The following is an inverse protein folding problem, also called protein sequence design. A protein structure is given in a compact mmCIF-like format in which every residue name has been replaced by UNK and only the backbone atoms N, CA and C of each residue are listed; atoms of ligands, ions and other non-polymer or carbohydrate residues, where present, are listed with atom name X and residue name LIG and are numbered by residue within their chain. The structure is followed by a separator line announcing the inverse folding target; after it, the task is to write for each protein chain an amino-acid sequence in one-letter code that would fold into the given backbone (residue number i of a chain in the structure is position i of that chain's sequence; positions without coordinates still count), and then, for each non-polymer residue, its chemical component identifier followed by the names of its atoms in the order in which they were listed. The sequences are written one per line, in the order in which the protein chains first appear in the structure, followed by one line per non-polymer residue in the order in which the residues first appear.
data_IF_031494604737
#
_entry.id   IF_031494604737
#
_cell.length_a   1.000
_cell.length_b   1.000
_cell.length_c   1.000
_cell.angle_alpha   90.00
_cell.angle_beta   90.00
_cell.angle_gamma   90.00
#
_symmetry.space_group_name_H-M   'P 1'
#
loop_
_entity.id
_entity.type
_entity.pdbx_description
1 polymer ?
#
# COMPACT_ATOMS: atom_id res chain seq x y z
N UNK A 1 -18.74 6.19 -22.02
CA UNK A 1 -18.46 7.11 -21.19
C UNK A 1 -17.19 6.93 -20.71
N UNK A 2 -16.48 7.95 -20.32
CA UNK A 2 -14.81 7.65 -20.13
C UNK A 2 -14.73 7.86 -18.85
N UNK A 3 -13.56 7.03 -18.10
CA UNK A 3 -13.30 6.68 -17.07
C UNK A 3 -11.53 7.55 -16.84
N UNK A 4 -11.14 7.85 -15.59
CA UNK A 4 -10.07 8.18 -15.50
C UNK A 4 -9.90 6.89 -14.50
N UNK A 5 -8.81 6.61 -14.43
CA UNK A 5 -7.57 5.87 -13.79
C UNK A 5 -6.11 5.96 -12.99
N UNK A 6 -5.74 5.51 -12.43
CA UNK A 6 -4.63 6.08 -11.49
C UNK A 6 -4.00 5.37 -10.69
N UNK A 7 -3.07 3.93 -11.70
CA UNK A 7 -2.33 2.80 -11.03
C UNK A 7 -1.36 2.89 -10.87
N UNK A 8 -0.73 2.82 -9.65
CA UNK A 8 0.54 2.79 -8.90
C UNK A 8 1.68 2.05 -9.94
N UNK A 9 2.77 2.08 -10.35
CA UNK A 9 3.57 1.87 -11.21
C UNK A 9 4.28 0.22 -10.92
N UNK A 10 4.41 0.09 -9.37
CA UNK A 10 5.55 -1.17 -8.83
C UNK A 10 4.38 -2.28 -9.44
N UNK A 11 3.24 -2.14 -8.35
CA UNK A 11 2.67 -3.41 -8.83
C UNK A 11 2.17 -4.16 -10.34
N UNK A 12 1.91 -3.70 -11.20
CA UNK A 12 1.64 -3.59 -12.49
C UNK A 12 3.10 -4.01 -13.04
N UNK A 13 3.88 -3.08 -12.81
CA UNK A 13 5.56 -4.21 -12.85
C UNK A 13 6.17 -4.69 -12.71
N UNK A 14 6.13 -5.54 -11.17
CA UNK A 14 6.49 -5.97 -10.43
C UNK A 14 5.42 -7.18 -10.45
N UNK A 15 4.47 -7.52 -10.38
CA UNK A 15 3.00 -8.42 -9.96
C UNK A 15 3.49 -8.34 -8.38
N UNK A 16 3.53 -7.57 -7.19
CA UNK A 16 3.60 -7.26 -5.88
C UNK A 16 1.94 -6.75 -5.34
N UNK A 17 1.94 -7.17 -4.28
CA UNK A 17 0.92 -6.58 -3.94
C UNK A 17 1.09 -5.14 -2.91
N UNK A 18 0.71 -4.19 -2.76
CA UNK A 18 0.69 -2.95 -2.10
C UNK A 18 0.30 -3.42 -0.74
N UNK A 19 1.19 -2.79 0.56
CA UNK A 19 1.38 -3.02 1.65
C UNK A 19 -0.29 -2.57 2.29
N UNK A 20 -0.95 -1.29 1.68
CA UNK A 20 -2.67 -1.30 1.80
C UNK A 20 -3.73 -2.36 1.35
N UNK A 21 -2.90 -2.82 0.48
CA UNK A 21 -3.87 -4.06 -0.10
C UNK A 21 -3.95 -5.15 1.00
N UNK A 22 -2.66 -5.70 1.41
CA UNK A 22 -2.30 -6.63 1.59
C UNK A 22 -2.69 -6.48 3.14
N UNK A 23 -2.48 -5.55 3.88
CA UNK A 23 -3.63 -4.73 5.50
C UNK A 23 -5.06 -5.84 5.05
N UNK A 24 -5.87 -4.57 3.98
CA UNK A 24 -6.96 -5.58 3.54
C UNK A 24 -6.99 -6.56 3.57
N UNK A 25 -6.90 -7.12 3.01
CA UNK A 25 -7.23 -8.80 2.57
C UNK A 25 -6.42 -9.88 4.20
N UNK A 26 -5.51 -9.00 4.94
CA UNK A 26 -5.32 -9.65 5.28
C UNK A 26 -6.62 -9.49 6.73
N UNK A 27 -6.61 -8.26 7.13
CA UNK A 27 -8.12 -8.48 8.16
C UNK A 27 -9.51 -8.56 7.41
N UNK A 28 -9.48 -8.50 6.39
CA UNK A 28 -10.54 -9.30 5.73
C UNK A 28 -10.38 -10.94 6.00
N UNK A 29 -9.52 -11.66 5.79
CA UNK A 29 -9.13 -13.18 5.81
C UNK A 29 -9.29 -13.43 7.14
N UNK A 30 -8.54 -12.68 8.32
CA UNK A 30 -8.96 -12.71 9.79
C UNK A 30 -10.03 -12.13 10.20
N UNK A 31 -11.24 -11.43 10.13
CA UNK A 31 -12.27 -11.06 10.60
C UNK A 31 -12.63 -12.13 11.66
N UNK A 32 -12.91 -13.68 11.60
CA UNK A 32 -13.22 -14.39 12.67
C UNK A 32 -12.13 -14.53 13.60
N UNK A 33 -10.88 -14.32 13.32
CA UNK A 33 -9.72 -14.28 14.44
C UNK A 33 -9.15 -13.10 14.64
N UNK A 34 -9.71 -12.04 14.77
CA UNK A 34 -9.10 -10.70 15.19
C UNK A 34 -8.06 -10.63 16.36
N UNK A 35 -8.22 -11.43 17.44
CA UNK A 35 -7.33 -11.49 18.67
C UNK A 35 -6.33 -12.29 18.20
N UNK A 36 -5.97 -13.48 17.30
CA UNK A 36 -5.04 -13.79 17.03
C UNK A 36 -4.29 -12.74 15.97
N UNK A 37 -5.07 -12.38 15.05
CA UNK A 37 -4.23 -10.99 14.11
C UNK A 37 -3.63 -10.42 15.06
N UNK A 38 -4.06 -9.94 15.89
CA UNK A 38 -3.53 -8.55 17.09
C UNK A 38 -2.45 -9.36 17.36
N UNK A 39 -2.27 -10.54 18.23
CA UNK A 39 -1.25 -11.40 18.96
C UNK A 39 -0.17 -11.54 17.99
N UNK A 40 -0.54 -11.86 16.25
CA UNK A 40 0.64 -12.01 15.94
C UNK A 40 1.32 -10.44 15.20
N UNK A 41 0.88 -9.84 15.25
CA UNK A 41 0.90 -8.38 14.96
C UNK A 41 1.66 -7.55 16.42
N UNK A 42 1.77 -8.15 17.21
CA UNK A 42 2.47 -7.83 18.64
C UNK A 42 3.60 -8.60 18.88
N UNK A 43 3.30 -10.29 18.06
CA UNK A 43 4.83 -10.52 18.01
C UNK A 43 5.54 -10.38 17.19
N UNK A 44 5.36 -9.79 15.99
CA UNK A 44 5.95 -8.77 14.99
C UNK A 44 6.82 -7.79 15.57
N UNK A 45 6.10 -7.25 15.84
CA UNK A 45 6.77 -6.17 17.03
C UNK A 45 7.50 -6.24 18.02
N UNK A 46 7.69 -7.17 18.72
CA UNK A 46 8.71 -7.55 19.58
C UNK A 46 10.08 -8.35 18.73
N UNK A 47 9.47 -9.07 17.96
CA UNK A 47 10.67 -9.61 17.05
C UNK A 47 11.73 -8.56 16.33
N UNK A 48 11.08 -7.19 15.76
CA UNK A 48 11.35 -6.29 14.99
C UNK A 48 12.27 -5.47 16.02
N UNK A 49 11.59 -5.12 17.19
CA UNK A 49 11.55 -4.04 18.35
C UNK A 49 13.26 -3.62 18.04
N UNK A 50 13.95 -4.40 18.54
CA UNK A 50 15.54 -3.98 18.87
C UNK A 50 15.82 -3.20 17.39
N UNK A 51 15.76 -4.03 16.54
CA UNK A 51 16.48 -3.46 15.08
C UNK A 51 15.93 -1.86 14.93
N UNK A 52 14.54 -1.90 14.85
CA UNK A 52 13.95 -0.89 14.05
C UNK A 52 13.69 0.41 15.43
N UNK A 53 14.39 0.27 16.75
CA UNK A 53 14.25 0.96 17.89
C UNK A 53 12.41 0.97 18.43
N UNK A 54 11.78 0.79 17.71
CA UNK A 54 10.39 0.30 18.22
C UNK A 54 9.88 0.10 19.88
N UNK A 55 8.42 1.44 20.04
CA UNK A 55 7.97 1.15 21.26
C UNK A 55 7.20 0.08 21.64
N UNK A 56 6.94 -0.08 22.64
CA UNK A 56 6.12 -1.15 23.58
C UNK A 56 4.79 -0.85 22.72
N UNK A 57 4.41 -2.73 22.84
CA UNK A 57 3.45 -3.00 22.22
C UNK A 57 1.44 -2.02 22.97
N UNK A 58 1.80 -1.81 24.14
CA UNK A 58 0.68 -0.86 25.17
C UNK A 58 0.75 0.51 24.33
N UNK A 59 2.32 1.04 24.19
CA UNK A 59 2.47 2.17 23.92
C UNK A 59 1.40 2.46 22.25
N UNK A 60 1.99 1.56 21.46
CA UNK A 60 1.30 1.84 20.21
C UNK A 60 0.01 1.40 20.32
N UNK A 61 -0.90 0.40 21.25
CA UNK A 61 -2.12 0.06 21.13
C UNK A 61 -2.86 1.44 22.15
N UNK A 62 -2.60 2.40 22.73
CA UNK A 62 -3.45 3.17 23.50
C UNK A 62 -3.20 4.11 22.85
N UNK A 63 -2.26 4.23 22.06
CA UNK A 63 -1.99 5.74 20.93
C UNK A 63 -2.96 5.41 20.32
N UNK A 64 -3.00 4.43 19.30
CA UNK A 64 -3.71 4.03 17.57
C UNK A 64 -5.02 3.71 17.52
N UNK A 65 -5.44 3.30 18.70
CA UNK A 65 -7.01 2.54 19.79
C UNK A 65 -8.08 3.75 19.20
N UNK A 66 -7.75 4.96 18.74
CA UNK A 66 -8.72 6.02 18.83
C UNK A 66 -10.05 5.32 17.86
N UNK A 67 -11.17 4.70 18.51
CA UNK A 67 -11.99 4.44 17.39
C UNK A 67 -13.08 5.32 16.35
N UNK A 68 -13.31 5.15 15.30
CA UNK A 68 -14.27 5.95 14.29
C UNK A 68 -15.71 5.19 14.14
N UNK A 69 -16.56 5.43 13.33
CA UNK A 69 -18.03 4.66 13.48
C UNK A 69 -18.26 3.21 12.89
N UNK A 70 -17.07 3.61 11.80
CA UNK A 70 -16.93 2.86 10.94
C UNK A 70 -16.21 1.43 10.84
N UNK A 71 -15.41 1.45 11.45
CA UNK A 71 -14.05 0.12 11.96
C UNK A 71 -14.13 0.01 13.46
N UNK A 72 -14.06 -1.36 14.29
CA UNK A 72 -13.30 -1.66 15.43
C UNK A 72 -12.26 -1.01 15.82
N UNK A 73 -11.89 -1.19 17.11
CA UNK A 73 -10.44 -0.38 17.95
C UNK A 73 -9.53 -1.15 16.80
N UNK A 74 -9.29 -2.54 17.08
CA UNK A 74 -8.32 -3.36 16.36
C UNK A 74 -8.26 -2.91 15.01
N UNK A 75 -9.02 -3.01 14.48
CA UNK A 75 -8.92 -2.90 12.94
C UNK A 75 -8.27 -1.45 12.49
N UNK A 76 -8.78 -0.41 13.57
CA UNK A 76 -8.20 1.22 13.45
C UNK A 76 -6.34 0.96 13.97
N UNK A 77 -6.64 0.09 14.94
CA UNK A 77 -5.01 -0.18 15.10
C UNK A 77 -4.12 -0.95 14.49
N UNK A 78 -4.47 -1.67 13.46
CA UNK A 78 -3.86 -2.29 12.32
C UNK A 78 -3.44 -1.78 11.43
N UNK A 79 -4.58 -0.79 11.01
CA UNK A 79 -4.76 0.28 10.13
C UNK A 79 -3.40 1.29 10.38
N UNK A 80 -3.39 1.84 11.35
CA UNK A 80 -2.62 3.29 11.97
C UNK A 80 -1.26 2.38 12.13
N UNK A 81 -1.19 1.36 12.69
CA UNK A 81 0.19 1.17 13.03
C UNK A 81 0.94 0.84 11.73
N UNK A 82 0.35 -0.09 10.79
CA UNK A 82 0.95 -0.57 9.43
C UNK A 82 1.18 0.42 8.38
N UNK A 83 -0.03 1.63 8.48
CA UNK A 83 0.37 2.37 7.06
C UNK A 83 0.76 3.74 7.68
N UNK A 84 1.47 4.12 9.03
CA UNK A 84 1.25 5.35 9.14
C UNK A 84 2.52 5.39 10.51
N UNK A 85 2.53 4.80 11.05
CA UNK A 85 3.23 4.80 12.45
C UNK A 85 4.61 4.09 12.11
N UNK A 86 4.40 3.16 11.55
CA UNK A 86 5.88 2.64 11.22
C UNK A 86 6.65 2.75 10.46
N UNK A 87 7.78 2.68 10.40
CA UNK A 87 8.77 2.84 9.43
C UNK A 87 8.27 1.94 8.09
N UNK A 88 8.48 2.43 6.66
CA UNK A 88 8.38 1.86 5.90
C UNK A 88 9.13 0.20 5.48
N UNK A 89 10.26 0.35 6.02
CA UNK A 89 10.86 -1.29 5.99
C UNK A 89 10.31 -2.06 6.88
N UNK A 90 9.70 -1.78 8.11
CA UNK A 90 9.72 -2.49 9.30
C UNK A 90 8.35 -3.04 8.78
N UNK A 91 7.21 -2.09 8.32
CA UNK A 91 5.89 -2.15 7.98
C UNK A 91 6.05 -2.83 6.49
N UNK A 92 6.63 -3.27 5.81
CA UNK A 92 6.99 -4.19 4.74
C UNK A 92 7.16 -5.68 5.30
N UNK A 93 8.00 -5.97 6.39
CA UNK A 93 7.91 -7.20 6.90
C UNK A 93 7.10 -7.52 7.27
N UNK A 94 6.05 -6.60 8.07
CA UNK A 94 5.37 -7.12 9.40
C UNK A 94 4.23 -7.42 8.31
N UNK A 95 3.76 -6.57 7.44
CA UNK A 95 2.49 -6.64 5.88
C UNK A 95 3.24 -8.02 5.56
N UNK A 96 4.62 -8.15 4.90
CA UNK A 96 4.32 -9.70 4.17
C UNK A 96 4.21 -10.68 4.84
N UNK A 97 5.14 -10.74 6.15
CA UNK A 97 4.76 -12.17 6.88
C UNK A 97 3.10 -12.29 7.41
N UNK A 98 2.48 -11.38 7.86
CA UNK A 98 0.71 -11.38 8.04
C UNK A 98 0.14 -11.46 6.80
N UNK A 99 0.52 -11.35 5.61
CA UNK A 99 -0.46 -11.54 4.39
C UNK A 99 -0.12 -13.37 3.83
N UNK A 100 0.93 -13.41 4.13
CA UNK A 100 1.34 -15.07 3.84
C UNK A 100 0.92 -16.34 5.02
N UNK A 101 0.89 -15.42 6.17
CA UNK A 101 -0.33 -16.15 6.63
C UNK A 101 -1.34 -16.29 7.10
N UNK A 102 -2.30 -15.40 6.38
CA UNK A 102 -3.74 -15.40 6.46
C UNK A 102 -4.25 -15.10 5.29
N UNK A 103 -3.25 -15.06 4.37
CA UNK A 103 -3.59 -14.98 3.04
C UNK A 103 -3.43 -15.97 1.77
N UNK A 104 -2.14 -16.00 1.35
CA UNK A 104 -1.56 -16.57 0.44
C UNK A 104 0.32 -16.63 0.63
N UNK A 105 1.09 -17.49 -0.01
CA UNK A 105 2.22 -17.56 0.17
C UNK A 105 2.98 -17.07 -1.64
N UNK A 106 1.53 -17.30 -2.49
CA UNK A 106 1.91 -17.11 -3.96
C UNK A 106 1.40 -15.74 -4.05
N UNK A 107 2.09 -14.65 -3.47
CA UNK A 107 1.84 -13.11 -3.76
C UNK A 107 1.92 -12.57 -5.42
N UNK A 108 2.89 -13.80 -6.63
CA UNK A 108 2.98 -13.13 -7.62
C UNK A 108 1.34 -13.80 -8.47
N UNK A 109 0.76 -14.58 -8.13
CA UNK A 109 -0.22 -14.99 -8.69
C UNK A 109 -1.85 -14.30 -8.15
N UNK A 110 -1.29 -14.17 -6.80
CA UNK A 110 -2.88 -13.10 -6.54
C UNK A 110 -2.75 -11.73 -6.64
N UNK A 111 -1.29 -11.12 -6.92
CA UNK A 111 -1.22 -9.82 -7.79
C UNK A 111 -2.31 -9.92 -9.18
N UNK A 112 -1.89 -11.06 -9.77
CA UNK A 112 -2.47 -11.13 -11.12
C UNK A 112 -3.83 -11.21 -11.16
N UNK A 113 -4.11 -11.47 -10.21
CA UNK A 113 -6.01 -11.73 -9.94
C UNK A 113 -6.43 -10.30 -9.79
N UNK A 114 -5.97 -9.30 -8.88
CA UNK A 114 -6.29 -8.47 -8.41
C UNK A 114 -6.18 -6.51 -9.19
N UNK A 115 -5.03 -7.08 -9.92
CA UNK A 115 -4.12 -5.90 -10.79
C UNK A 115 -4.41 -5.87 -11.90
N UNK A 116 -4.60 -4.93 -12.92
CA UNK A 116 -4.62 -5.13 -14.20
C UNK A 116 -2.90 -5.42 -14.43
N UNK A 117 -2.96 -5.56 -15.47
CA UNK A 117 -1.42 -5.84 -16.43
C UNK A 117 -1.38 -4.83 -17.55
N UNK A 118 0.02 -4.70 -18.05
CA UNK A 118 0.18 -3.64 -18.61
C UNK A 118 -0.29 -3.12 -20.12
N UNK A 119 -0.61 -4.91 -20.84
CA UNK A 119 -1.67 -4.88 -21.62
C UNK A 119 -2.95 -4.62 -21.90
N UNK A 120 -3.67 -4.76 -21.24
CA UNK A 120 -4.67 -4.21 -20.18
C UNK A 120 -5.26 -2.85 -20.09
N UNK A 121 -3.74 -2.07 -19.50
CA UNK A 121 -3.73 -0.77 -19.33
C UNK A 121 -3.49 -0.10 -20.88
N UNK A 122 -2.78 -0.65 -21.17
CA UNK A 122 -2.54 -0.19 -23.13
C UNK A 122 -4.11 -0.22 -23.77
N UNK A 123 -4.91 -1.23 -23.29
CA UNK A 123 -6.01 -1.52 -24.07
C UNK A 123 -7.26 -0.69 -23.72
N UNK A 124 -7.22 -0.18 -22.69
CA UNK A 124 -7.63 1.24 -21.97
C UNK A 124 -7.43 2.51 -22.63
N UNK A 125 -6.40 2.72 -22.51
CA UNK A 125 -5.36 3.83 -23.26
C UNK A 125 -6.51 4.02 -24.33
N UNK A 126 -6.22 2.60 -25.66
CA UNK A 126 -6.56 2.74 -26.70
C UNK A 126 -7.87 3.18 -27.02
N UNK A 127 -8.66 2.49 -26.25
CA UNK A 127 -10.04 3.05 -26.36
C UNK A 127 -11.06 4.28 -25.61
N UNK A 128 -9.96 5.07 -25.15
CA UNK A 128 -10.36 6.52 -24.71
C UNK A 128 -10.67 6.81 -23.36
N UNK A 129 -10.18 5.56 -22.60
CA UNK A 129 -9.96 5.72 -20.69
C UNK A 129 -8.66 6.99 -20.78
N UNK A 130 -8.84 7.76 -19.86
CA UNK A 130 -7.41 8.23 -18.82
C UNK A 130 -6.49 7.47 -18.02
N UNK A 131 -5.28 7.34 -18.25
CA UNK A 131 -4.40 7.11 -17.37
C UNK A 131 -3.43 7.86 -16.93
N UNK A 132 -3.59 7.87 -15.42
CA UNK A 132 -2.86 9.25 -15.12
C UNK A 132 -1.76 8.63 -13.97
N UNK A 133 -0.87 9.26 -13.11
CA UNK A 133 -0.02 8.77 -12.09
C UNK A 133 -0.40 8.85 -11.40
N UNK A 134 -0.11 7.55 -10.06
CA UNK A 134 -0.40 7.43 -8.67
C UNK A 134 0.65 6.91 -7.69
N UNK A 135 2.31 7.54 -8.65
CA UNK A 135 3.61 7.41 -7.98
C UNK A 135 4.13 5.88 -8.17
N UNK A 136 4.86 5.43 -7.89
CA UNK A 136 5.50 3.97 -8.10
C UNK A 136 5.21 2.99 -6.88
N UNK A 137 5.44 3.14 -5.99
CA UNK A 137 5.54 2.47 -4.82
C UNK A 137 4.10 2.37 -3.79
N UNK A 138 3.28 3.68 -3.87
CA UNK A 138 2.00 4.45 -3.70
C UNK A 138 2.16 4.51 -1.88
N UNK A 139 3.43 5.41 -1.70
CA UNK A 139 3.97 5.78 -0.58
C UNK A 139 3.21 7.25 -0.05
N UNK A 140 3.46 7.46 1.54
CA UNK A 140 3.16 9.08 1.39
C UNK A 140 4.12 9.88 1.04
N UNK A 141 3.64 10.89 -0.07
CA UNK A 141 4.80 11.55 -0.67
C UNK A 141 5.75 12.42 0.80
N UNK A 142 4.35 13.24 1.38
CA UNK A 142 4.93 13.87 2.45
C UNK A 142 6.28 13.70 3.41
N UNK A 143 6.11 12.39 3.66
CA UNK A 143 7.08 11.74 4.30
C UNK A 143 8.34 11.37 3.87
N UNK A 144 8.53 11.41 2.20
CA UNK A 144 10.17 11.28 1.61
C UNK A 144 10.39 12.41 1.39
N UNK A 145 11.54 11.98 1.37
CA UNK A 145 13.01 12.95 0.99
C UNK A 145 12.74 13.98 -0.57
N UNK A 146 13.06 15.07 -1.01
CA UNK A 146 12.90 15.46 -2.06
C UNK A 146 13.50 14.78 -3.22
N UNK A 147 14.50 14.02 -3.33
CA UNK A 147 15.28 12.64 -3.95
C UNK A 147 14.46 11.82 -4.40
N UNK A 148 13.60 10.91 -3.35
CA UNK A 148 12.54 10.49 -2.65
C UNK A 148 11.40 10.58 -3.24
N UNK A 149 10.90 11.96 -3.50
CA UNK A 149 9.66 12.24 -3.93
C UNK A 149 9.84 12.02 -5.65
N UNK A 150 10.66 13.11 -5.80
CA UNK A 150 11.48 12.95 -7.81
C UNK A 150 11.60 11.74 -7.97
N UNK A 151 12.13 10.35 -7.47
CA UNK A 151 12.56 9.18 -8.17
C UNK A 151 10.58 8.62 -8.36
N UNK A 152 9.66 8.59 -7.16
CA UNK A 152 8.77 8.02 -7.09
C UNK A 152 7.60 8.68 -8.44
N UNK A 153 7.89 9.72 -8.99
CA UNK A 153 7.42 10.16 -9.99
C UNK A 153 7.78 10.20 -11.51
N UNK A 154 9.42 10.15 -11.82
CA UNK A 154 9.90 9.79 -12.75
C UNK A 154 9.78 8.52 -12.63
N UNK A 155 9.76 7.35 -11.99
CA UNK A 155 9.31 5.80 -12.29
C UNK A 155 7.91 6.03 -12.82
N UNK A 156 6.97 6.70 -12.44
CA UNK A 156 5.87 6.51 -12.72
C UNK A 156 5.51 7.13 -14.50
N UNK A 157 6.39 8.03 -14.27
CA UNK A 157 6.01 8.62 -15.73
C UNK A 157 6.73 7.67 -16.71
N UNK A 158 7.45 6.67 -16.68
CA UNK A 158 8.22 5.73 -17.04
C UNK A 158 7.10 4.84 -17.52
N UNK A 159 6.52 4.48 -16.41
CA UNK A 159 5.25 3.66 -16.45
C UNK A 159 4.11 4.12 -17.27
N UNK A 160 3.89 5.77 -17.09
CA UNK A 160 2.93 5.99 -17.72
C UNK A 160 3.38 6.16 -19.59
N UNK A 161 4.36 5.95 -19.87
CA UNK A 161 4.74 5.79 -21.45
C UNK A 161 4.84 4.54 -21.79
N UNK A 162 5.35 3.47 -20.84
CA UNK A 162 5.13 2.31 -21.31
C UNK A 162 3.93 1.67 -21.43
N UNK A 163 2.57 2.60 -21.08
CA UNK A 163 1.53 2.23 -21.63
C UNK A 163 0.77 2.80 -22.35
N UNK A 164 1.27 3.80 -23.06
CA UNK A 164 1.04 4.77 -24.05
C UNK A 164 0.00 6.03 -23.23
N UNK A 165 0.05 6.42 -22.07
CA UNK A 165 -0.78 7.36 -21.49
C UNK A 165 0.12 8.61 -21.52
N UNK A 166 -0.51 9.62 -21.59
CA UNK A 166 0.05 10.93 -21.31
C UNK A 166 0.73 11.41 -20.29
N UNK A 167 2.26 11.62 -20.62
CA UNK A 167 3.71 12.21 -19.75
C UNK A 167 3.70 13.53 -20.22
N UNK A 168 3.21 14.80 -20.81
CA UNK A 168 3.00 16.07 -21.14
C UNK A 168 1.85 16.32 -20.38
N UNK A 169 1.02 17.51 -19.90
CA UNK A 169 0.49 17.35 -19.66
C UNK A 169 -0.39 16.48 -18.48
N UNK A 170 0.08 15.39 -17.53
CA UNK A 170 -0.56 14.66 -17.10
C UNK A 170 -1.14 14.69 -15.74
N UNK A 171 -2.01 14.13 -15.14
CA UNK A 171 -2.55 14.24 -13.87
C UNK A 171 -2.27 12.88 -12.57
N UNK A 172 -1.56 13.62 -11.45
CA UNK A 172 -1.48 12.89 -10.69
C UNK A 172 -2.11 12.73 -9.68
N UNK A 173 -3.19 11.64 -8.93
CA UNK A 173 -3.91 11.16 -7.85
C UNK A 173 -2.72 11.00 -6.62
N UNK A 174 -2.87 11.70 -5.84
CA UNK A 174 -1.65 11.80 -4.91
C UNK A 174 -2.04 10.66 -3.69
N UNK A 175 -0.99 9.53 -3.61
CA UNK A 175 -1.47 8.52 -2.88
C UNK A 175 -2.01 8.89 -1.10
N UNK A 176 -2.90 8.26 -0.77
CA UNK A 176 -3.46 9.04 0.21
C UNK A 176 -4.24 10.24 0.73
N UNK A 177 -3.92 11.14 -0.46
CA UNK A 177 -3.94 12.64 -0.46
C UNK A 177 -2.77 13.32 0.27
N UNK A 178 -1.78 12.71 0.40
CA UNK A 178 -0.29 13.14 0.84
C UNK A 178 0.34 13.95 0.49
N UNK A 179 0.61 15.07 0.56
CA UNK A 179 1.78 16.32 -0.40
C UNK A 179 2.22 17.17 0.84
N UNK A 180 3.21 18.11 0.78
CA UNK A 180 3.84 19.19 1.22
C UNK A 180 3.87 20.14 0.35
N UNK A 181 3.98 21.65 1.26
CA UNK A 181 4.79 22.62 0.29
C UNK A 181 6.42 22.53 -0.39
#
# INVERSE_FOLDING_TARGET
IQGCFFPPAKPVLSNSVLNVNKIHFTLAAANEKMEALINDVKMSLDRYRSEFKLKSNDYYFSKLTIGNRFDSREVIFIKRLLQVELQEDVSNLICNELFQKYVTFDEITFAKEIYMDVNQLKCMSRNGMYVGSHGNNHYWLDTLSPEQQELEIDESLKFLKLVNAPTEDWIMCYPYGAYNE
#
